data_IF_697710990299
#
_entry.id   IF_697710990299
#
_cell.length_a   1.000
_cell.length_b   1.000
_cell.length_c   1.000
_cell.angle_alpha   90.00
_cell.angle_beta   90.00
_cell.angle_gamma   90.00
#
_symmetry.space_group_name_H-M   'P 1'
#
loop_
_entity.id
_entity.type
_entity.pdbx_description
1 polymer ?
#
# COMPACT_ATOMS: atom_id res chain seq x y z
N UNK A 1 -1.71 -66.37 -6.97
CA UNK A 1 -0.16 -65.87 -7.80
C UNK A 1 -0.07 -64.15 -7.56
N UNK A 2 -1.91 -63.71 -7.83
CA UNK A 2 -1.89 -61.93 -8.06
C UNK A 2 -2.18 -61.54 -7.33
N UNK A 3 -2.42 -62.13 -5.70
CA UNK A 3 -2.71 -61.25 -4.42
C UNK A 3 -1.37 -60.20 -3.74
N UNK A 4 -0.35 -61.36 -4.22
CA UNK A 4 1.09 -60.51 -3.41
C UNK A 4 1.57 -59.20 -4.38
N UNK A 5 1.65 -59.21 -5.43
CA UNK A 5 1.86 -58.36 -6.60
C UNK A 5 1.23 -56.80 -6.17
N UNK A 6 -0.26 -56.98 -5.95
CA UNK A 6 -0.76 -55.76 -5.28
C UNK A 6 -1.06 -55.32 -3.87
N UNK A 7 -0.75 -56.05 -3.22
CA UNK A 7 -0.33 -56.29 -1.48
C UNK A 7 1.09 -55.17 -1.27
N UNK A 8 2.21 -55.73 -2.18
CA UNK A 8 3.50 -55.00 -2.38
C UNK A 8 3.24 -53.79 -2.76
N UNK A 9 2.37 -53.35 -4.13
CA UNK A 9 2.51 -52.09 -4.69
C UNK A 9 1.91 -51.09 -4.18
N UNK A 10 1.11 -51.58 -3.25
CA UNK A 10 -0.09 -50.30 -2.12
C UNK A 10 0.65 -50.00 -1.09
N UNK A 11 1.87 -50.90 -0.40
CA UNK A 11 2.28 -50.72 0.88
C UNK A 11 3.48 -49.91 0.50
N UNK A 12 4.26 -49.78 -0.91
CA UNK A 12 5.19 -48.97 -1.25
C UNK A 12 4.72 -47.59 -1.75
N UNK A 13 3.43 -47.34 -2.10
CA UNK A 13 2.34 -46.05 -2.73
C UNK A 13 2.64 -45.28 -1.08
N UNK A 14 2.47 -45.93 0.42
CA UNK A 14 1.57 -45.32 1.43
C UNK A 14 2.94 -44.70 2.18
N UNK A 15 4.16 -45.79 1.41
CA UNK A 15 5.66 -44.84 2.78
C UNK A 15 5.84 -43.91 1.54
N UNK A 16 5.45 -43.55 0.59
CA UNK A 16 5.96 -42.05 0.05
C UNK A 16 5.13 -40.77 0.61
N UNK A 17 4.24 -40.91 1.74
CA UNK A 17 3.46 -39.81 2.90
C UNK A 17 4.10 -40.13 4.12
N UNK A 18 5.08 -40.71 4.48
CA UNK A 18 5.46 -40.59 6.02
C UNK A 18 6.30 -39.48 6.40
N UNK A 19 5.28 -38.46 6.72
CA UNK A 19 6.28 -37.13 7.10
C UNK A 19 7.09 -37.74 8.05
N UNK A 20 8.71 -36.90 7.43
CA UNK A 20 9.85 -37.31 8.51
C UNK A 20 10.02 -37.96 10.19
N UNK A 21 9.42 -37.10 10.53
CA UNK A 21 8.22 -38.04 11.91
C UNK A 21 8.56 -39.51 11.78
N UNK A 22 7.74 -39.85 11.27
CA UNK A 22 7.44 -41.50 10.71
C UNK A 22 8.14 -42.29 10.67
N UNK A 23 9.63 -42.07 9.81
CA UNK A 23 10.55 -42.68 9.53
C UNK A 23 11.13 -42.86 11.16
N UNK A 24 11.36 -41.68 11.77
CA UNK A 24 12.36 -41.78 12.84
C UNK A 24 11.44 -42.46 13.98
N UNK A 25 10.29 -42.49 14.21
CA UNK A 25 10.06 -43.53 14.82
C UNK A 25 9.57 -44.81 14.53
N UNK A 26 9.44 -45.30 13.54
CA UNK A 26 10.02 -46.81 12.82
C UNK A 26 11.32 -47.32 13.36
N UNK A 27 12.63 -45.86 13.18
CA UNK A 27 13.74 -46.12 13.26
C UNK A 27 14.22 -46.69 14.54
N UNK A 28 13.59 -45.82 15.86
CA UNK A 28 13.66 -45.92 17.15
C UNK A 28 13.13 -47.09 17.88
N UNK A 29 12.06 -47.51 17.06
CA UNK A 29 11.19 -48.54 17.52
C UNK A 29 12.05 -49.72 16.96
N UNK A 30 12.86 -50.26 15.99
CA UNK A 30 13.25 -51.15 15.50
C UNK A 30 15.03 -50.82 16.07
N UNK A 31 15.44 -49.89 16.80
CA UNK A 31 16.86 -50.29 17.24
C UNK A 31 16.25 -50.45 18.85
N UNK A 32 15.14 -49.89 19.63
CA UNK A 32 14.83 -50.89 20.67
C UNK A 32 14.53 -52.02 20.72
N UNK A 33 13.99 -52.71 19.83
CA UNK A 33 13.55 -54.13 19.58
C UNK A 33 15.09 -54.46 19.29
N UNK A 34 16.16 -54.54 18.37
CA UNK A 34 17.57 -54.76 18.07
C UNK A 34 18.21 -54.72 19.35
N UNK A 35 17.99 -54.30 20.21
CA UNK A 35 18.77 -54.19 21.57
C UNK A 35 18.26 -55.05 23.02
N UNK A 36 16.62 -55.22 22.87
CA UNK A 36 16.17 -56.04 23.12
C UNK A 36 16.72 -57.62 22.78
N UNK A 37 16.83 -57.69 21.54
CA UNK A 37 17.12 -58.77 20.81
C UNK A 37 18.73 -59.36 21.22
N UNK A 38 19.28 -57.93 21.23
CA UNK A 38 21.02 -58.34 21.68
C UNK A 38 21.05 -58.58 23.08
N UNK A 39 20.40 -57.76 24.21
CA UNK A 39 20.07 -58.24 25.27
C UNK A 39 19.72 -59.68 25.92
N UNK A 40 18.62 -60.24 25.11
CA UNK A 40 18.10 -61.72 25.35
C UNK A 40 19.08 -62.98 25.00
N UNK A 41 20.14 -62.34 23.84
CA UNK A 41 21.09 -63.61 23.49
C UNK A 41 22.37 -63.30 23.78
N UNK A 42 22.91 -62.30 24.94
CA UNK A 42 24.13 -61.95 25.34
C UNK A 42 24.15 -62.85 26.47
N UNK A 43 25.43 -63.88 25.91
CA UNK A 43 25.89 -65.19 26.61
C UNK A 43 26.58 -64.97 28.01
N UNK A 44 25.90 -63.87 28.35
CA UNK A 44 26.78 -63.38 30.31
C UNK A 44 25.75 -63.07 31.13
N UNK A 45 24.48 -63.54 30.93
CA UNK A 45 23.36 -62.92 32.13
C UNK A 45 23.30 -64.09 32.86
N UNK A 46 23.44 -64.09 34.03
CA UNK A 46 23.48 -65.06 35.37
C UNK A 46 22.01 -65.83 35.47
N UNK A 47 22.08 -67.22 35.39
CA UNK A 47 20.86 -68.21 35.51
C UNK A 47 19.80 -67.48 36.08
N UNK A 48 18.53 -67.13 35.26
CA UNK A 48 17.34 -66.96 35.82
C UNK A 48 16.52 -67.19 36.71
N UNK A 49 17.19 -68.40 37.44
CA UNK A 49 16.96 -69.39 38.24
C UNK A 49 16.24 -68.92 39.89
N UNK A 50 16.38 -67.76 40.05
CA UNK A 50 16.16 -67.14 41.52
C UNK A 50 15.11 -66.06 40.84
N UNK A 51 14.06 -66.28 41.76
CA UNK A 51 12.88 -65.55 41.32
C UNK A 51 12.93 -64.17 41.66
N UNK A 52 13.60 -63.67 42.69
CA UNK A 52 13.51 -62.23 43.08
C UNK A 52 14.55 -61.89 42.18
N UNK A 53 15.61 -62.11 41.16
CA UNK A 53 16.27 -61.76 40.33
C UNK A 53 15.94 -60.93 39.16
N UNK A 54 15.12 -62.09 38.38
CA UNK A 54 14.60 -61.68 37.38
C UNK A 54 13.94 -60.67 36.75
N UNK A 55 13.11 -60.02 38.21
CA UNK A 55 12.09 -58.91 38.31
C UNK A 55 13.16 -58.32 38.16
N UNK A 56 14.16 -58.08 38.80
CA UNK A 56 14.64 -56.66 39.08
C UNK A 56 16.17 -56.43 37.92
N UNK A 57 16.21 -57.51 36.91
CA UNK A 57 16.58 -57.47 35.64
C UNK A 57 15.41 -56.88 34.66
N UNK A 58 14.45 -57.45 34.51
CA UNK A 58 13.58 -56.76 33.62
C UNK A 58 13.01 -55.55 34.53
N UNK A 59 13.28 -55.28 35.43
CA UNK A 59 12.67 -53.82 35.73
C UNK A 59 13.84 -52.75 35.07
N UNK A 60 15.03 -52.94 35.52
CA UNK A 60 16.09 -52.53 35.13
C UNK A 60 16.45 -51.96 33.71
N UNK A 61 15.66 -53.50 32.90
CA UNK A 61 15.45 -53.29 31.61
C UNK A 61 14.47 -52.53 30.85
N UNK A 62 13.14 -52.17 31.58
CA UNK A 62 11.80 -51.33 31.49
C UNK A 62 12.51 -49.95 32.07
N UNK A 63 13.34 -49.71 32.78
CA UNK A 63 13.85 -48.42 32.99
C UNK A 63 15.11 -47.78 32.22
N UNK A 64 15.43 -48.98 31.22
CA UNK A 64 16.28 -48.01 30.75
C UNK A 64 15.94 -48.26 29.26
N UNK A 65 14.96 -48.31 28.84
CA UNK A 65 13.92 -48.16 27.72
C UNK A 65 12.97 -46.75 28.24
N UNK A 66 12.45 -46.89 29.39
CA UNK A 66 11.19 -45.44 29.93
C UNK A 66 12.08 -44.56 29.87
N UNK A 67 13.96 -44.43 29.84
CA UNK A 67 14.20 -43.24 30.05
C UNK A 67 14.75 -42.67 28.59
N UNK A 68 15.30 -43.40 27.60
CA UNK A 68 15.31 -43.70 26.30
C UNK A 68 14.29 -42.71 25.71
N UNK A 69 13.29 -43.28 25.77
CA UNK A 69 11.65 -42.98 25.51
C UNK A 69 11.72 -41.51 26.06
N UNK A 70 12.19 -41.18 27.37
CA UNK A 70 11.75 -39.96 28.16
C UNK A 70 12.90 -38.90 27.44
N UNK A 71 13.68 -39.42 26.72
CA UNK A 71 15.21 -38.60 25.71
C UNK A 71 14.22 -38.49 24.56
N UNK A 72 13.77 -39.28 24.01
CA UNK A 72 12.98 -38.90 22.65
C UNK A 72 12.05 -38.03 22.65
N UNK A 73 11.29 -38.25 23.36
CA UNK A 73 9.78 -37.58 24.03
C UNK A 73 10.75 -36.20 23.99
N UNK A 74 10.94 -36.03 24.89
CA UNK A 74 11.81 -34.52 25.22
C UNK A 74 12.42 -33.95 24.17
N UNK A 75 13.25 -34.52 22.83
CA UNK A 75 14.07 -33.82 21.73
C UNK A 75 12.95 -33.58 20.70
N UNK A 76 11.77 -34.33 20.84
CA UNK A 76 10.68 -34.24 19.71
C UNK A 76 9.52 -32.58 20.36
N UNK A 77 9.64 -32.57 21.53
CA UNK A 77 8.86 -31.59 22.30
C UNK A 77 9.21 -30.68 22.18
N UNK A 78 11.17 -30.15 21.94
CA UNK A 78 12.29 -29.66 22.13
C UNK A 78 11.86 -28.84 20.24
N UNK A 79 12.14 -29.85 19.82
CA UNK A 79 11.54 -29.24 17.97
C UNK A 79 10.12 -28.49 17.83
N UNK A 80 9.27 -29.43 18.19
CA UNK A 80 7.84 -28.89 18.23
C UNK A 80 7.34 -27.07 18.55
N UNK A 81 8.81 -27.11 19.67
CA UNK A 81 8.61 -25.81 20.28
C UNK A 81 8.99 -24.94 19.82
N UNK A 82 10.09 -25.43 19.15
CA UNK A 82 11.02 -24.73 18.12
C UNK A 82 10.43 -24.23 16.65
N UNK A 83 9.51 -25.20 16.24
CA UNK A 83 9.17 -25.19 14.97
C UNK A 83 7.59 -23.89 14.99
N UNK A 84 7.27 -24.10 16.62
CA UNK A 84 6.18 -23.25 16.74
C UNK A 84 6.63 -21.41 16.99
N UNK A 85 7.73 -21.34 17.75
CA UNK A 85 8.33 -20.03 17.78
C UNK A 85 8.75 -19.60 16.33
N UNK A 86 9.40 -20.50 15.65
CA UNK A 86 9.52 -20.34 14.19
C UNK A 86 8.00 -19.49 13.59
N UNK A 87 7.02 -20.12 13.89
CA UNK A 87 6.07 -20.05 12.59
C UNK A 87 5.75 -19.21 13.22
N UNK A 88 5.33 -18.88 14.99
CA UNK A 88 5.04 -17.24 15.17
C UNK A 88 5.51 -16.02 14.97
N UNK A 89 6.95 -16.27 14.46
CA UNK A 89 7.93 -15.08 13.84
C UNK A 89 7.71 -15.36 12.23
N UNK A 90 7.07 -15.86 11.85
CA UNK A 90 6.97 -15.68 10.58
C UNK A 90 5.25 -15.03 10.37
N UNK A 91 4.49 -15.27 11.24
CA UNK A 91 3.21 -15.05 10.99
C UNK A 91 3.26 -12.99 11.76
N UNK A 92 3.99 -13.05 12.72
CA UNK A 92 3.94 -11.77 12.89
C UNK A 92 4.50 -10.94 11.95
N UNK A 93 5.75 -11.55 11.25
CA UNK A 93 6.29 -10.78 9.93
C UNK A 93 5.45 -10.25 8.88
N UNK A 94 4.78 -11.60 8.84
CA UNK A 94 3.73 -11.58 7.32
C UNK A 94 2.28 -10.40 7.90
N UNK A 95 1.98 -10.15 9.00
CA UNK A 95 1.26 -9.52 9.42
C UNK A 95 1.70 -8.32 9.62
N UNK A 96 3.34 -7.59 9.81
CA UNK A 96 3.73 -6.34 9.79
C UNK A 96 4.09 -5.98 8.39
N UNK A 97 3.87 -6.94 7.42
CA UNK A 97 4.25 -6.55 6.02
C UNK A 97 2.65 -5.99 5.45
N UNK A 98 1.69 -6.68 5.82
CA UNK A 98 0.58 -5.89 5.03
C UNK A 98 0.13 -4.89 6.07
N UNK A 99 -0.02 -4.83 7.08
CA UNK A 99 0.07 -3.23 7.85
C UNK A 99 1.23 -2.16 6.81
N UNK A 100 2.37 -2.67 6.41
CA UNK A 100 3.13 -1.76 5.64
C UNK A 100 2.46 -1.48 3.91
N UNK A 101 2.33 -2.63 3.90
CA UNK A 101 1.70 -2.47 2.41
C UNK A 101 0.41 -1.54 2.39
N UNK A 102 -0.49 -1.91 3.31
CA UNK A 102 -1.59 -0.99 3.55
C UNK A 102 -1.23 0.68 3.40
N UNK A 103 -0.42 0.70 4.83
CA UNK A 103 0.11 2.24 4.88
C UNK A 103 0.68 2.87 3.66
N UNK A 104 1.50 2.27 2.48
CA UNK A 104 1.94 2.64 1.36
C UNK A 104 0.88 2.69 0.69
N UNK A 105 0.18 1.61 0.24
CA UNK A 105 -1.34 2.18 -0.28
C UNK A 105 -1.95 3.58 -0.29
N UNK A 106 -2.27 3.55 1.39
CA UNK A 106 -2.60 4.55 1.73
C UNK A 106 -2.37 6.34 0.96
N UNK A 107 -0.60 6.15 1.35
CA UNK A 107 0.17 7.58 0.98
C UNK A 107 -0.05 7.38 -0.08
N UNK A 108 0.20 6.62 -0.93
CA UNK A 108 0.09 6.73 -2.95
C UNK A 108 -1.16 7.14 -3.22
N UNK A 109 -2.15 6.76 -2.84
CA UNK A 109 -3.32 7.61 -2.95
C UNK A 109 -4.12 8.82 -2.34
N UNK A 110 -2.89 9.35 -0.76
CA UNK A 110 -3.05 10.78 -1.03
C UNK A 110 -2.02 11.29 -2.06
N UNK A 111 -0.83 10.86 -2.12
CA UNK A 111 0.17 11.59 -3.17
C UNK A 111 -0.48 11.93 -4.60
N UNK A 112 -1.40 10.83 -5.72
CA UNK A 112 -2.13 11.18 -6.25
C UNK A 112 -3.18 11.96 -6.08
N UNK A 113 -4.14 11.74 -5.07
CA UNK A 113 -4.93 13.48 -4.80
C UNK A 113 -4.52 14.79 -4.93
N UNK A 114 -2.97 14.57 -3.98
CA UNK A 114 -2.83 15.90 -3.77
C UNK A 114 -1.76 16.70 -5.17
N UNK A 115 -1.36 15.50 -6.45
CA UNK A 115 -1.17 16.33 -7.20
C UNK A 115 -2.58 16.93 -8.19
N UNK A 116 -3.60 16.46 -7.66
CA UNK A 116 -4.61 17.19 -8.46
C UNK A 116 -4.78 18.96 -7.99
N UNK A 117 -3.98 19.19 -6.79
CA UNK A 117 -3.58 20.61 -6.81
C UNK A 117 -2.51 21.08 -7.74
N UNK A 118 -1.99 20.71 -8.34
CA UNK A 118 -1.09 21.23 -9.79
C UNK A 118 -2.32 21.49 -10.92
N UNK A 119 -3.33 20.79 -11.15
CA UNK A 119 -4.11 21.57 -12.09
C UNK A 119 -3.97 23.07 -12.58
N UNK A 120 -4.62 23.59 -10.90
CA UNK A 120 -4.94 25.01 -11.29
C UNK A 120 -3.75 25.80 -12.36
N UNK A 121 -2.34 25.25 -12.03
CA UNK A 121 -1.08 25.96 -12.94
C UNK A 121 -1.17 25.59 -14.10
N UNK A 122 -1.64 24.69 -14.40
CA UNK A 122 -1.58 23.95 -15.85
C UNK A 122 -2.99 24.93 -16.23
N UNK A 123 -4.02 24.78 -16.08
CA UNK A 123 -5.11 25.25 -16.52
C UNK A 123 -5.08 26.88 -16.64
N UNK A 124 -4.49 27.50 -15.70
CA UNK A 124 -3.97 28.58 -15.97
C UNK A 124 -2.99 28.93 -17.09
N UNK A 125 -1.62 28.24 -17.15
CA UNK A 125 -0.75 28.19 -17.91
C UNK A 125 -1.46 28.22 -19.50
N UNK A 126 -1.99 27.06 -19.67
CA UNK A 126 -2.78 27.13 -20.85
C UNK A 126 -3.98 28.56 -21.20
N UNK A 127 -4.36 28.92 -20.15
CA UNK A 127 -5.40 30.09 -20.52
C UNK A 127 -5.01 31.05 -20.83
N UNK A 128 -3.22 31.58 -20.09
CA UNK A 128 -2.26 32.41 -20.73
C UNK A 128 -1.72 32.17 -21.81
N UNK A 129 -1.71 31.38 -22.39
CA UNK A 129 -1.07 30.75 -23.84
C UNK A 129 -1.65 31.01 -24.65
N UNK A 130 -3.07 30.62 -25.03
CA UNK A 130 -4.26 31.02 -25.01
C UNK A 130 -4.06 32.43 -25.87
N UNK A 131 -4.19 32.87 -24.47
CA UNK A 131 -4.39 34.75 -25.12
C UNK A 131 -3.41 35.07 -25.60
N UNK A 132 -1.90 34.84 -24.81
CA UNK A 132 -0.72 34.84 -25.50
C UNK A 132 -0.63 34.49 -27.60
N UNK A 133 -0.99 33.36 -27.59
CA UNK A 133 -1.27 33.01 -29.13
C UNK A 133 -2.45 33.75 -30.30
N UNK A 134 -3.15 34.05 -29.47
CA UNK A 134 -4.53 34.52 -30.50
C UNK A 134 -4.03 36.03 -31.31
N UNK A 135 -2.43 36.45 -30.85
CA UNK A 135 -1.78 37.41 -31.37
C UNK A 135 -1.85 37.81 -32.66
N UNK A 136 -1.85 36.14 -33.53
CA UNK A 136 -1.22 36.32 -34.67
C UNK A 136 -1.68 35.36 -35.64
N UNK A 137 -2.38 33.82 -35.21
CA UNK A 137 -2.85 33.09 -35.77
C UNK A 137 -4.30 32.67 -35.78
N UNK A 138 -4.75 32.57 -37.21
CA UNK A 138 -5.85 32.56 -37.82
C UNK A 138 -7.15 33.28 -37.48
N UNK A 139 -6.47 35.08 -36.85
CA UNK A 139 -8.35 35.83 -37.77
C UNK A 139 -8.18 35.83 -39.50
N UNK A 140 -8.97 34.69 -39.64
CA UNK A 140 -9.25 34.53 -41.33
C UNK A 140 -9.76 35.36 -41.58
N UNK A 141 -9.85 35.74 -43.02
CA UNK A 141 -10.40 37.68 -43.48
C UNK A 141 -11.79 37.65 -42.99
N UNK A 142 -11.69 38.97 -42.68
CA UNK A 142 -13.26 39.18 -41.90
C UNK A 142 -14.23 39.11 -43.49
N UNK A 143 -15.27 38.49 -43.43
CA UNK A 143 -16.04 38.52 -44.38
C UNK A 143 -16.90 39.80 -44.46
N UNK A 144 -16.87 40.52 -45.76
CA UNK A 144 -17.54 41.70 -46.34
C UNK A 144 -18.88 41.56 -46.36
N UNK A 145 -19.26 42.73 -44.86
CA UNK A 145 -20.66 42.70 -44.49
C UNK A 145 -21.49 42.33 -42.75
N UNK A 146 -20.34 41.61 -42.44
CA UNK A 146 -20.53 41.47 -40.87
C UNK A 146 -19.90 42.22 -39.76
N UNK A 147 -20.11 43.60 -39.65
CA UNK A 147 -18.90 44.02 -38.70
C UNK A 147 -19.04 43.21 -37.24
N UNK A 148 -17.13 42.96 -37.19
CA UNK A 148 -17.36 42.25 -35.82
C UNK A 148 -17.76 43.04 -34.62
N UNK A 149 -18.80 43.09 -34.13
CA UNK A 149 -19.36 43.89 -33.14
C UNK A 149 -19.47 42.88 -31.67
N UNK A 150 -19.16 43.22 -30.81
CA UNK A 150 -19.28 42.52 -29.42
C UNK A 150 -19.01 41.23 -29.12
N UNK A 151 -19.31 40.28 -30.02
CA UNK A 151 -19.25 39.18 -28.99
C UNK A 151 -17.68 38.05 -29.02
N UNK A 152 -16.83 38.82 -29.22
CA UNK A 152 -15.59 38.32 -28.94
C UNK A 152 -15.43 38.40 -27.45
N UNK A 153 -15.26 39.57 -27.38
CA UNK A 153 -15.21 40.39 -25.73
C UNK A 153 -15.99 39.57 -24.93
N UNK A 154 -16.96 39.51 -24.97
CA UNK A 154 -18.00 37.74 -23.98
C UNK A 154 -17.84 36.88 -24.27
N UNK A 155 -17.00 36.22 -25.20
CA UNK A 155 -16.62 35.03 -25.52
C UNK A 155 -15.25 34.81 -24.81
N UNK A 156 -14.71 35.82 -24.66
CA UNK A 156 -13.42 35.60 -23.86
C UNK A 156 -13.48 35.77 -22.49
N UNK A 157 -14.40 36.30 -22.31
CA UNK A 157 -14.81 36.68 -20.23
C UNK A 157 -15.38 35.47 -19.98
N UNK A 158 -16.67 35.12 -20.41
CA UNK A 158 -16.97 33.35 -20.42
C UNK A 158 -15.99 32.35 -20.60
N UNK A 159 -15.22 32.36 -21.67
CA UNK A 159 -14.13 31.32 -21.17
C UNK A 159 -13.29 31.53 -19.70
N UNK A 160 -12.75 32.68 -19.66
CA UNK A 160 -12.54 32.43 -18.34
C UNK A 160 -13.27 32.07 -16.92
N UNK A 161 -14.42 32.61 -17.19
CA UNK A 161 -15.27 32.10 -16.77
C UNK A 161 -15.34 30.63 -16.35
N UNK A 162 -15.54 30.00 -17.34
CA UNK A 162 -16.14 28.75 -17.34
C UNK A 162 -14.38 27.96 -17.05
N UNK A 163 -13.33 28.56 -17.40
CA UNK A 163 -11.96 27.91 -16.96
C UNK A 163 -12.02 27.53 -15.35
N UNK A 164 -12.08 28.82 -14.74
CA UNK A 164 -11.72 29.12 -13.01
C UNK A 164 -13.48 28.03 -12.34
N UNK A 165 -14.34 28.48 -13.26
CA UNK A 165 -15.45 26.82 -12.47
C UNK A 165 -14.77 25.55 -12.76
N UNK A 166 -14.72 25.25 -13.41
CA UNK A 166 -13.74 23.88 -13.82
C UNK A 166 -13.11 23.57 -13.15
N UNK A 167 -11.89 24.71 -13.20
CA UNK A 167 -10.78 24.71 -11.74
C UNK A 167 -11.22 24.65 -10.70
N UNK A 168 -12.39 24.96 -9.76
CA UNK A 168 -12.44 25.24 -8.63
C UNK A 168 -13.65 23.69 -8.30
N UNK A 169 -14.37 23.16 -9.21
CA UNK A 169 -14.82 21.90 -8.99
C UNK A 169 -13.92 20.81 -9.24
N UNK A 170 -12.31 21.04 -9.69
CA UNK A 170 -11.81 20.19 -9.97
C UNK A 170 -10.98 20.33 -8.48
N UNK A 171 -11.21 21.24 -7.40
CA UNK A 171 -10.49 21.58 -6.31
C UNK A 171 -11.27 20.94 -5.53
N UNK A 172 -12.18 21.23 -5.59
CA UNK A 172 -13.16 20.13 -4.75
C UNK A 172 -13.34 18.83 -4.67
N UNK A 173 -12.52 17.95 -5.27
CA UNK A 173 -12.22 16.70 -5.40
C UNK A 173 -10.75 16.55 -4.27
N UNK A 174 -10.31 17.34 -3.80
CA UNK A 174 -9.30 16.96 -3.20
C UNK A 174 -9.83 16.95 -1.29
N UNK A 175 -10.12 15.82 -1.52
CA UNK A 175 -10.32 15.49 0.23
C UNK A 175 -9.77 13.87 0.84
N UNK A 176 -9.29 13.95 1.82
CA UNK A 176 -9.25 12.69 2.67
C UNK A 176 -9.92 12.54 3.98
N UNK A 177 -9.78 11.09 4.40
CA UNK A 177 -10.97 11.19 5.16
C UNK A 177 -9.50 10.68 6.66
N UNK A 178 -10.44 11.14 7.66
CA UNK A 178 -8.95 11.31 9.00
C UNK A 178 -8.77 9.89 9.23
N UNK A 179 -8.83 9.08 8.45
CA UNK A 179 -8.17 7.64 8.60
C UNK A 179 -7.19 7.64 7.93
N UNK A 180 -7.17 8.54 6.53
CA UNK A 180 -5.90 8.62 5.88
C UNK A 180 -4.65 9.63 6.68
N UNK A 181 -4.86 10.16 7.26
CA UNK A 181 -4.31 11.24 8.33
C UNK A 181 -3.61 10.74 9.03
N UNK A 182 -4.37 9.68 9.97
CA UNK A 182 -3.60 8.62 10.80
C UNK A 182 -2.33 8.24 10.05
N UNK A 183 -2.22 7.69 9.31
CA UNK A 183 -0.87 7.47 8.56
C UNK A 183 0.38 8.51 8.50
N UNK A 184 0.24 9.74 8.84
CA UNK A 184 1.20 11.01 8.50
C UNK A 184 2.00 10.77 9.69
N UNK A 185 2.88 11.60 9.38
CA UNK A 185 4.04 11.88 10.71
C UNK A 185 3.89 12.81 10.75
N UNK A 186 4.73 13.96 11.55
CA UNK A 186 4.70 15.35 11.76
C UNK A 186 5.08 16.33 10.47
N UNK A 187 5.96 15.98 9.32
CA UNK A 187 6.29 16.91 8.49
C UNK A 187 4.91 16.66 7.59
N UNK A 188 4.54 15.11 7.16
CA UNK A 188 3.70 14.89 6.44
C UNK A 188 2.36 15.93 6.33
N UNK A 189 2.16 15.90 8.26
CA UNK A 189 0.74 16.47 8.44
C UNK A 189 1.22 17.96 8.73
N UNK A 190 2.22 18.90 8.56
CA UNK A 190 2.33 20.11 8.24
C UNK A 190 2.25 20.55 7.03
N UNK A 191 3.00 19.84 5.57
CA UNK A 191 2.50 19.95 4.56
C UNK A 191 1.16 20.17 4.21
N UNK A 192 0.57 18.87 4.62
CA UNK A 192 -0.60 18.41 4.28
C UNK A 192 -1.38 19.83 4.90
N UNK A 193 -1.42 20.56 5.78
CA UNK A 193 -2.25 22.03 6.50
C UNK A 193 -1.67 22.61 5.77
N UNK A 194 -0.52 23.24 5.22
CA UNK A 194 -0.08 24.26 4.17
C UNK A 194 -0.85 24.11 3.08
N UNK A 195 -1.22 22.88 2.44
CA UNK A 195 -1.81 22.93 1.42
C UNK A 195 -3.13 22.64 1.20
N UNK A 196 -3.80 22.73 2.68
CA UNK A 196 -5.49 22.87 2.35
C UNK A 196 -5.38 24.53 2.80
N UNK A 197 -5.02 25.19 3.31
CA UNK A 197 -4.91 26.39 3.38
C UNK A 197 -4.74 27.30 1.93
N UNK A 198 -3.74 26.67 1.32
CA UNK A 198 -3.41 27.21 -0.34
C UNK A 198 -4.40 26.57 -1.21
N UNK A 199 -5.13 25.69 -1.03
CA UNK A 199 -6.01 25.42 -1.87
C UNK A 199 -7.53 26.05 -1.38
N UNK A 200 -7.91 26.24 0.03
CA UNK A 200 -8.91 27.36 0.71
C UNK A 200 -8.83 28.95 -0.16
N UNK A 201 -7.65 29.24 -0.14
CA UNK A 201 -7.03 30.28 -0.18
C UNK A 201 -7.14 30.61 -1.69
N UNK A 202 -6.88 29.75 -2.41
CA UNK A 202 -7.47 29.76 -3.97
C UNK A 202 -8.67 29.66 -4.59
N UNK A 203 -9.40 28.99 -3.98
CA UNK A 203 -10.46 28.60 -3.73
C UNK A 203 -11.09 30.19 -3.51
N UNK A 204 -11.23 30.71 -2.46
CA UNK A 204 -11.63 31.91 -1.77
C UNK A 204 -11.44 33.00 -2.76
N UNK A 205 -10.15 33.31 -3.42
CA UNK A 205 -9.98 34.03 -4.59
C UNK A 205 -10.36 34.20 -6.17
N UNK A 206 -10.71 32.83 -6.63
CA UNK A 206 -11.24 32.34 -7.68
C UNK A 206 -12.87 32.91 -7.69
N UNK A 207 -13.26 32.14 -6.46
CA UNK A 207 -15.15 32.78 -6.10
C UNK A 207 -15.24 33.98 -6.77
N UNK A 208 -14.25 34.56 -5.62
CA UNK A 208 -14.53 36.43 -5.56
C UNK A 208 -14.36 36.58 -7.25
N UNK A 209 -13.52 36.24 -7.95
CA UNK A 209 -13.11 36.58 -9.14
C UNK A 209 -14.37 36.30 -10.32
N UNK A 210 -15.22 35.50 -10.20
CA UNK A 210 -16.35 34.70 -10.76
C UNK A 210 -17.37 35.55 -10.52
N UNK A 211 -17.49 35.92 -9.41
CA UNK A 211 -18.58 36.70 -8.93
C UNK A 211 -18.20 38.47 -9.33
N UNK A 212 -17.34 38.62 -9.55
CA UNK A 212 -16.80 40.19 -10.20
C UNK A 212 -17.22 39.64 -11.68
N UNK A 213 -16.75 38.88 -12.39
CA UNK A 213 -16.84 38.84 -13.75
C UNK A 213 -18.53 38.94 -13.96
N UNK A 214 -19.06 38.02 -13.65
CA UNK A 214 -20.80 37.99 -13.63
C UNK A 214 -21.38 38.90 -13.34
N UNK A 215 -21.12 39.48 -12.61
CA UNK A 215 -21.88 41.17 -11.99
C UNK A 215 -21.47 42.46 -12.95
N UNK A 216 -20.23 42.22 -13.45
CA UNK A 216 -20.07 43.37 -14.39
C UNK A 216 -20.76 43.00 -15.93
N UNK A 217 -20.87 41.49 -16.34
CA UNK A 217 -21.48 40.82 -17.13
C UNK A 217 -23.14 41.68 -17.35
N UNK A 218 -23.54 41.28 -15.92
CA UNK A 218 -25.26 41.80 -15.76
C UNK A 218 -25.28 43.24 -15.55
N UNK A 219 -24.02 43.74 -15.25
CA UNK A 219 -24.21 45.39 -15.10
C UNK A 219 -24.13 46.07 -16.44
N UNK A 220 -23.40 45.24 -16.79
CA UNK A 220 -22.67 45.91 -18.32
C UNK A 220 -23.71 46.17 -19.71
N UNK A 221 -24.05 45.41 -19.98
CA UNK A 221 -25.11 44.99 -21.14
C UNK A 221 -24.20 45.06 -22.19
N UNK A 222 -24.69 45.81 -23.38
CA UNK A 222 -23.85 45.95 -24.45
C UNK A 222 -22.71 46.97 -24.82
N UNK A 223 -22.84 47.25 -23.25
CA UNK A 223 -21.52 48.84 -23.12
C UNK A 223 -20.45 48.23 -21.90
N UNK A 224 -20.42 47.24 -21.70
CA UNK A 224 -19.70 45.88 -21.18
C UNK A 224 -18.22 45.96 -22.19
N UNK A 225 -17.81 47.59 -21.77
CA UNK A 225 -15.88 47.18 -22.43
C UNK A 225 -15.59 46.42 -22.69
N UNK A 226 -14.69 46.11 -23.43
CA UNK A 226 -13.28 44.97 -23.89
C UNK A 226 -13.07 44.45 -22.75
N UNK A 227 -13.25 43.43 -22.66
CA UNK A 227 -12.80 42.78 -21.17
C UNK A 227 -10.81 42.17 -21.93
N UNK A 228 -10.04 42.69 -21.42
CA UNK A 228 -8.23 42.27 -21.72
C UNK A 228 -8.25 41.26 -20.86
N UNK A 229 -8.04 40.18 -21.02
CA UNK A 229 -7.65 39.14 -20.17
C UNK A 229 -5.96 39.38 -20.05
N UNK A 230 -5.32 39.28 -20.70
CA UNK A 230 -3.46 39.76 -20.80
C UNK A 230 -3.22 40.93 -19.78
N UNK A 231 -4.03 41.72 -19.35
CA UNK A 231 -4.30 43.27 -18.75
C UNK A 231 -4.60 43.36 -17.38
N UNK A 232 -5.73 41.74 -17.28
CA UNK A 232 -6.25 41.72 -15.66
C UNK A 232 -5.51 41.21 -14.93
N UNK A 233 -4.75 42.15 -13.96
CA UNK A 233 -4.25 42.29 -12.86
C UNK A 233 -4.27 41.14 -11.72
N UNK A 234 -5.76 41.37 -11.77
CA UNK A 234 -6.32 39.71 -10.62
C UNK A 234 -6.17 38.32 -11.28
N UNK A 235 -5.91 38.11 -12.51
CA UNK A 235 -6.06 37.11 -13.26
C UNK A 235 -4.44 36.73 -12.49
N UNK A 236 -3.88 38.01 -12.92
CA UNK A 236 -2.22 37.48 -13.10
C UNK A 236 -1.61 37.57 -11.43
N UNK A 237 -2.76 37.61 -9.84
CA UNK A 237 -2.27 37.21 -9.20
C UNK A 237 -3.20 35.88 -8.85
N UNK A 238 -4.15 35.84 -9.83
CA UNK A 238 -5.07 34.29 -9.44
C UNK A 238 -3.81 33.52 -9.95
N UNK A 239 -3.64 33.51 -11.13
CA UNK A 239 -1.79 32.70 -11.90
C UNK A 239 -0.79 32.63 -10.82
N UNK A 240 -0.50 33.61 -9.55
CA UNK A 240 0.90 33.20 -9.09
C UNK A 240 0.06 32.49 -7.74
N UNK A 241 -0.95 32.82 -6.99
CA UNK A 241 -1.68 31.64 -6.38
C UNK A 241 -1.74 30.22 -6.40
N UNK A 242 -1.60 30.07 -8.00
CA UNK A 242 -1.89 28.81 -9.09
C UNK A 242 -0.40 28.02 -8.54
N UNK A 243 0.60 28.96 -8.75
CA UNK A 243 2.01 28.44 -8.60
C UNK A 243 2.09 27.97 -7.24
N UNK A 244 1.71 29.47 -6.18
CA UNK A 244 1.97 29.05 -4.95
C UNK A 244 1.30 27.01 -4.37
N UNK A 245 0.37 26.81 -5.07
CA UNK A 245 -0.16 25.97 -4.46
C UNK A 245 0.29 24.81 -5.00
N UNK A 246 0.80 24.85 -6.33
CA UNK A 246 1.47 23.79 -7.18
C UNK A 246 2.44 23.37 -6.08
N UNK A 247 3.08 24.67 -5.82
CA UNK A 247 4.60 24.06 -4.43
C UNK A 247 4.14 23.82 -3.70
N UNK A 248 3.17 23.96 -2.97
CA UNK A 248 2.63 23.18 -1.75
C UNK A 248 2.25 21.69 -1.72
N UNK A 249 1.53 21.79 -2.85
CA UNK A 249 1.55 20.81 -3.66
C UNK A 249 2.27 19.56 -3.56
N UNK A 250 3.66 19.94 -4.45
CA UNK A 250 4.88 19.52 -4.31
C UNK A 250 5.59 18.94 -3.18
N UNK A 251 5.53 19.67 -2.42
CA UNK A 251 6.31 19.80 -0.68
C UNK A 251 5.51 18.68 -0.15
N UNK A 252 3.85 18.48 -0.29
CA UNK A 252 3.68 17.30 0.42
C UNK A 252 3.96 16.19 -0.37
N UNK A 253 3.82 15.85 -1.39
CA UNK A 253 4.35 14.92 -2.71
C UNK A 253 5.60 14.39 -2.28
N UNK A 254 6.35 15.78 -2.04
CA UNK A 254 7.63 14.92 -1.32
C UNK A 254 8.14 14.14 0.00
N UNK A 255 7.11 15.18 0.97
CA UNK A 255 7.52 14.31 2.47
C UNK A 255 6.47 13.01 2.55
N UNK A 256 5.54 13.16 1.29
CA UNK A 256 4.76 11.59 1.62
C UNK A 256 5.35 10.42 0.83
N UNK A 257 6.57 10.92 -0.25
CA UNK A 257 7.42 9.78 -1.04
C UNK A 257 8.35 9.93 0.34
N UNK A 258 8.88 10.63 0.86
CA UNK A 258 10.32 10.14 2.12
C UNK A 258 9.54 9.59 3.04
N UNK A 259 7.89 9.50 3.29
CA UNK A 259 7.64 8.68 4.38
C UNK A 259 7.22 7.25 3.64
N UNK A 260 6.95 7.04 2.48
CA UNK A 260 6.88 5.63 1.42
C UNK A 260 7.87 5.00 1.37
N UNK A 261 9.40 5.73 1.85
CA UNK A 261 10.44 5.22 1.14
C UNK A 261 11.29 4.06 2.88
N UNK A 262 10.74 4.95 3.70
CA UNK A 262 10.69 4.23 5.43
C UNK A 262 10.13 2.84 5.33
N UNK A 263 9.05 2.50 4.41
CA UNK A 263 8.32 1.25 4.44
C UNK A 263 9.01 0.30 3.68
N UNK A 264 9.34 0.46 2.55
CA UNK A 264 10.17 0.11 1.37
C UNK A 264 11.34 -0.65 1.70
N UNK A 265 11.96 0.19 2.56
CA UNK A 265 13.38 -0.55 3.30
C UNK A 265 13.68 -1.58 4.30
N UNK A 266 12.49 -1.88 4.98
CA UNK A 266 12.37 -2.85 5.66
C UNK A 266 11.47 -4.43 4.96
#
# INVERSE_FOLDING_TARGET
>A
MDLDRKFWGRMLIRMRSITPHGVTTFALGLAVAVLIYLLLKAPALPPLSSSDSASDWVSALAAAVAAVATIVIGRFAHQFTKEAEEGRAIEARKQKRRIHETIVARLRVMRNTARRAQYPVEAMERLFAAIAGDGQANRGEALPGFEPMTNEVRRERLAVVLQLEMTERYLDSISWSDEFKTTLDAACIDALFELEKKVLWYRTVISLKIKELRSQEERGGHEAGAYDAAQDAHLLGIRQIARDLAGAAATFMVALDERIAVFIVD
#
